data_IF_570836439662
#
_entry.id   IF_570836439662
#
_cell.length_a   1.000
_cell.length_b   1.000
_cell.length_c   1.000
_cell.angle_alpha   90.00
_cell.angle_beta   90.00
_cell.angle_gamma   90.00
#
_symmetry.space_group_name_H-M   'P 1'
#
loop_
_entity.id
_entity.type
_entity.pdbx_description
1 polymer ?
#
# COMPACT_ATOMS: atom_id res chain seq x y z
N UNK A 1 -4.25 11.35 29.29
CA UNK A 1 -3.40 10.45 27.92
C UNK A 1 -2.38 11.14 27.12
N UNK A 2 -1.19 10.78 26.93
CA UNK A 2 -0.70 11.58 25.55
C UNK A 2 -1.30 11.35 24.02
N UNK A 3 -1.48 12.54 23.03
CA UNK A 3 -1.83 11.88 21.87
C UNK A 3 -0.45 11.18 21.19
N UNK A 4 -0.65 9.70 19.96
CA UNK A 4 -0.21 9.20 19.76
C UNK A 4 -0.42 9.01 17.92
N UNK A 5 0.48 9.06 17.03
CA UNK A 5 0.70 8.91 15.94
C UNK A 5 0.98 6.74 15.33
N UNK A 6 0.34 6.18 14.41
CA UNK A 6 1.05 5.10 13.52
C UNK A 6 0.81 4.91 12.95
N UNK A 7 1.67 4.08 12.48
CA UNK A 7 1.55 3.67 10.66
C UNK A 7 0.88 2.65 10.68
N UNK A 8 0.59 1.71 8.95
CA UNK A 8 -0.63 0.61 8.97
C UNK A 8 0.42 -0.83 9.93
N UNK A 9 1.23 -0.89 10.02
CA UNK A 9 2.05 -1.70 10.66
C UNK A 9 1.33 -1.93 12.26
N UNK A 10 2.00 -0.56 12.92
CA UNK A 10 1.22 -0.66 14.08
C UNK A 10 -0.12 -0.75 14.19
N UNK A 11 -0.84 -0.07 13.34
CA UNK A 11 -2.23 -0.25 13.26
C UNK A 11 -2.86 -2.01 13.22
N UNK A 12 -2.10 -2.82 12.56
CA UNK A 12 -2.80 -3.64 12.20
C UNK A 12 -2.33 -4.98 13.44
N UNK A 13 -1.25 -4.68 13.90
CA UNK A 13 -0.71 -5.00 15.04
C UNK A 13 -2.09 -4.83 16.18
N UNK A 14 -2.36 -3.57 16.61
CA UNK A 14 -3.20 -3.04 17.72
C UNK A 14 -4.47 -3.46 17.40
N UNK A 15 -4.74 -3.61 16.25
CA UNK A 15 -6.26 -4.56 15.49
C UNK A 15 -6.60 -5.50 15.65
N UNK A 16 -5.58 -6.56 15.22
CA UNK A 16 -4.97 -7.73 15.55
C UNK A 16 -5.10 -8.42 17.19
N UNK A 17 -4.66 -7.39 17.60
CA UNK A 17 -4.77 -7.57 19.67
C UNK A 17 -6.16 -7.63 19.98
N UNK A 18 -6.88 -6.52 19.18
CA UNK A 18 -8.15 -6.53 19.23
C UNK A 18 -9.26 -7.18 18.93
N UNK A 19 -9.11 -7.94 18.48
CA UNK A 19 -10.30 -8.72 17.40
C UNK A 19 -10.35 -8.44 16.42
N UNK A 20 -9.87 -7.41 15.03
CA UNK A 20 -10.08 -6.98 14.38
C UNK A 20 -9.46 -6.60 13.26
N UNK A 21 -10.14 -8.23 12.11
CA UNK A 21 -9.74 -8.64 11.32
C UNK A 21 -9.86 -7.33 9.45
N UNK A 22 -10.37 -6.76 9.71
CA UNK A 22 -10.67 -5.48 8.45
C UNK A 22 -9.81 -4.03 9.01
N UNK A 23 -9.28 -3.24 8.75
CA UNK A 23 -9.24 -1.84 8.15
C UNK A 23 -9.20 -1.19 7.16
N UNK A 24 -9.48 -0.23 7.05
CA UNK A 24 -9.23 0.96 5.65
C UNK A 24 -8.73 2.13 5.94
N UNK A 25 -7.27 2.75 5.13
CA UNK A 25 -6.75 3.25 5.14
C UNK A 25 -6.69 4.11 4.28
N UNK A 26 -5.91 5.28 3.83
CA UNK A 26 -5.62 5.97 2.22
C UNK A 26 -4.24 4.93 1.52
N UNK A 27 -3.97 4.56 2.42
CA UNK A 27 -2.38 3.95 1.34
C UNK A 27 -1.78 3.16 2.26
N UNK A 28 -1.27 1.89 2.01
CA UNK A 28 0.06 1.63 2.28
C UNK A 28 1.47 2.02 1.85
N UNK A 29 2.60 1.97 2.67
CA UNK A 29 4.00 1.90 2.51
C UNK A 29 4.34 0.55 1.90
N UNK A 30 5.53 0.98 1.20
CA UNK A 30 6.06 -0.11 0.18
C UNK A 30 7.11 0.27 0.41
N UNK A 31 7.93 -0.52 -1.05
CA UNK A 31 9.41 -0.62 -1.55
C UNK A 31 9.63 0.87 -2.27
N UNK A 32 10.57 1.99 -1.24
CA UNK A 32 10.95 2.90 -2.12
C UNK A 32 11.48 3.03 -3.50
N UNK A 33 11.58 4.18 -3.92
CA UNK A 33 12.38 4.17 -5.55
C UNK A 33 13.84 4.13 -4.95
N UNK A 34 14.87 3.23 -5.43
CA UNK A 34 16.06 3.02 -5.66
C UNK A 34 16.21 2.16 -4.29
N UNK A 35 15.31 1.40 -3.47
CA UNK A 35 15.61 1.07 -2.62
C UNK A 35 16.74 -0.32 -2.88
N UNK A 36 17.21 -1.01 -4.25
CA UNK A 36 17.99 -1.49 -4.58
C UNK A 36 19.42 -1.10 -4.07
N UNK A 37 19.90 0.07 -3.51
CA UNK A 37 20.87 0.98 -2.71
C UNK A 37 20.82 1.05 -1.33
N UNK A 38 19.84 1.40 -0.93
CA UNK A 38 19.26 1.82 0.69
C UNK A 38 18.74 0.95 0.89
N UNK A 39 18.11 -0.25 0.64
CA UNK A 39 17.20 -1.34 1.46
C UNK A 39 15.81 -0.50 1.89
N UNK A 40 15.59 0.75 1.98
CA UNK A 40 14.33 1.58 2.50
C UNK A 40 12.86 0.97 1.89
N UNK A 41 12.68 0.02 2.99
CA UNK A 41 11.28 -0.45 2.50
C UNK A 41 10.51 -0.67 4.27
N UNK A 42 9.44 -0.45 3.66
CA UNK A 42 8.17 0.05 5.10
C UNK A 42 7.96 -1.76 5.71
N UNK A 43 8.05 -1.08 6.86
CA UNK A 43 7.64 -2.53 7.96
C UNK A 43 5.63 -3.02 7.54
N UNK A 44 5.32 -2.13 6.88
CA UNK A 44 4.05 -2.19 6.45
C UNK A 44 3.70 -3.50 5.85
N UNK A 45 4.84 -3.98 5.03
CA UNK A 45 4.66 -5.10 3.85
C UNK A 45 5.50 -6.20 4.78
N UNK A 46 6.22 -6.09 5.45
CA UNK A 46 6.70 -7.29 6.79
C UNK A 46 5.17 -7.88 7.50
N UNK A 47 4.58 -6.78 8.18
CA UNK A 47 3.63 -6.41 9.06
C UNK A 47 2.27 -7.24 8.21
N UNK A 48 1.84 -7.28 6.82
CA UNK A 48 1.02 -7.81 5.74
C UNK A 48 1.62 -8.92 6.21
N UNK A 49 2.96 -9.63 5.76
CA UNK A 49 2.91 -10.93 5.97
C UNK A 49 2.85 -11.70 7.26
N UNK A 50 2.94 -11.04 7.95
CA UNK A 50 2.76 -12.23 9.59
C UNK A 50 1.87 -11.42 10.43
N UNK A 51 0.48 -10.73 10.17
CA UNK A 51 -0.63 -10.25 10.74
C UNK A 51 -1.71 -10.69 10.34
N UNK A 52 -2.56 -10.99 10.95
CA UNK A 52 -3.46 -11.67 9.69
C UNK A 52 -5.18 -11.01 10.00
N UNK A 53 -4.30 -9.21 9.58
CA UNK A 53 -5.54 -8.42 9.38
C UNK A 53 -5.20 -7.86 7.52
N UNK A 54 -6.51 -7.96 7.08
CA UNK A 54 -6.72 -7.59 5.59
C UNK A 54 -7.07 -6.17 6.03
N UNK A 55 -5.76 -5.14 4.61
CA UNK A 55 -6.31 -3.78 4.93
C UNK A 55 -6.40 -3.13 3.39
N UNK A 56 -7.86 -2.69 3.64
CA UNK A 56 -8.74 -1.88 2.06
C UNK A 56 -7.63 -0.69 2.09
N UNK A 57 -7.34 -0.25 1.14
CA UNK A 57 -6.35 0.97 0.86
C UNK A 57 -6.66 1.44 -0.63
N UNK A 58 -6.61 2.95 -0.83
CA UNK A 58 -6.05 2.95 -2.39
C UNK A 58 -4.82 2.60 -3.05
N UNK A 59 -4.06 1.42 -2.74
CA UNK A 59 -3.13 0.86 -2.97
C UNK A 59 -1.81 1.83 -2.35
N UNK A 60 -0.35 1.08 -3.02
CA UNK A 60 0.50 2.00 -2.07
C UNK A 60 0.58 3.05 -2.46
N UNK A 61 1.19 4.71 -1.50
CA UNK A 61 1.25 5.67 -2.11
C UNK A 61 2.42 5.82 -3.15
N UNK A 62 1.60 6.42 -4.22
CA UNK A 62 2.35 6.95 -5.58
C UNK A 62 3.58 7.02 -5.57
N UNK A 63 3.99 7.43 -4.29
CA UNK A 63 6.31 8.16 -4.19
C UNK A 63 6.66 6.76 -4.34
N UNK A 64 6.22 5.68 -4.00
CA UNK A 64 6.69 4.00 -3.60
C UNK A 64 7.15 3.56 -5.20
N UNK A 65 7.82 2.52 -5.18
CA UNK A 65 8.11 1.95 -6.53
C UNK A 65 7.11 0.73 -6.67
N UNK A 66 5.63 0.93 -7.33
CA UNK A 66 4.62 -0.08 -7.03
C UNK A 66 5.39 -1.71 -7.55
N UNK A 67 5.70 -1.47 -8.52
CA UNK A 67 6.17 -3.04 -8.90
C UNK A 67 7.35 -3.88 -7.91
N UNK A 68 7.94 -2.79 -7.25
CA UNK A 68 8.98 -3.66 -6.59
C UNK A 68 8.08 -3.57 -4.99
N UNK A 69 7.15 -2.96 -4.82
CA UNK A 69 5.81 -3.39 -3.66
C UNK A 69 5.44 -4.90 -4.27
N UNK A 70 4.78 -4.88 -5.22
CA UNK A 70 3.78 -6.31 -5.54
C UNK A 70 4.94 -7.56 -5.30
N UNK A 71 6.00 -7.38 -6.29
CA UNK A 71 7.11 -8.30 -6.17
C UNK A 71 7.36 -8.47 -4.09
N UNK A 72 7.19 -7.75 -3.47
CA UNK A 72 8.26 -7.86 -2.20
C UNK A 72 6.68 -8.58 -1.56
N UNK A 73 5.55 -8.14 -1.56
CA UNK A 73 4.27 -8.96 -1.28
C UNK A 73 4.20 -10.51 -1.82
N UNK A 74 4.49 -10.29 -3.19
CA UNK A 74 4.55 -11.99 -3.42
C UNK A 74 5.06 -12.55 -2.94
N UNK A 75 6.29 -12.30 -2.76
CA UNK A 75 7.69 -12.51 -2.28
C UNK A 75 6.85 -13.42 -0.52
N UNK A 76 6.47 -12.47 0.12
CA UNK A 76 5.93 -12.72 1.35
C UNK A 76 4.68 -13.72 1.65
N UNK A 77 3.73 -14.29 0.14
CA UNK A 77 3.13 -14.43 -0.03
C UNK A 77 1.71 -14.06 0.75
N UNK A 78 1.91 -12.46 0.63
CA UNK A 78 0.60 -11.76 1.08
C UNK A 78 -0.56 -11.56 -0.25
N UNK A 79 -1.62 -11.93 -0.80
CA UNK A 79 -2.49 -11.57 -1.70
C UNK A 79 -2.91 -10.59 -1.56
N UNK A 80 -2.55 -9.59 -2.52
CA UNK A 80 -3.23 -8.39 -3.26
C UNK A 80 -4.21 -8.42 -4.00
N UNK A 81 -5.56 -7.92 -3.75
CA UNK A 81 -6.63 -8.79 -4.23
C UNK A 81 -7.13 -6.79 -4.78
N UNK A 82 -7.68 -6.93 -5.99
CA UNK A 82 -8.66 -5.69 -6.61
C UNK A 82 -9.64 -5.88 -6.21
N UNK A 83 -10.59 -4.56 -5.47
CA UNK A 83 -12.27 -4.22 -5.48
C UNK A 83 -12.28 -3.86 -6.62
N UNK A 84 -13.24 -4.53 -7.31
CA UNK A 84 -13.72 -3.49 -8.87
C UNK A 84 -12.48 -3.01 -9.50
N UNK A 85 -11.68 -3.73 -9.43
CA UNK A 85 -10.18 -3.61 -10.68
C UNK A 85 -9.38 -4.46 -10.75
N UNK A 86 -8.90 -4.55 -12.10
CA UNK A 86 -7.72 -5.43 -12.83
C UNK A 86 -6.55 -4.92 -12.34
N UNK A 87 -6.07 -3.39 -11.79
CA UNK A 87 -4.64 -2.81 -11.64
C UNK A 87 -5.13 -2.62 -10.12
N UNK A 88 -4.00 -2.76 -9.45
CA UNK A 88 -3.29 -2.16 -8.82
C UNK A 88 -3.39 -0.16 -8.38
N UNK A 89 -4.39 -0.01 -7.83
CA UNK A 89 -4.66 1.44 -7.51
C UNK A 89 -3.31 2.12 -7.15
N UNK A 90 -2.94 3.66 -8.02
CA UNK A 90 -1.86 4.18 -7.17
C UNK A 90 -2.23 5.50 -6.51
N UNK A 91 -2.82 4.76 -5.35
CA UNK A 91 -3.04 6.26 -4.46
C UNK A 91 -3.76 7.15 -4.65
N UNK A 92 -3.36 8.73 -5.73
CA UNK A 92 -4.49 9.42 -6.38
C UNK A 92 -4.88 9.26 -8.03
N UNK A 93 -4.32 8.01 -8.05
CA UNK A 93 -4.65 7.62 -9.62
C UNK A 93 -5.91 6.10 -9.14
N UNK A 94 -6.39 6.00 -9.64
CA UNK A 94 -7.16 4.58 -10.56
C UNK A 94 -6.60 3.59 -10.69
N UNK A 95 -5.37 3.33 -11.39
CA UNK A 95 -4.46 2.50 -11.88
C UNK A 95 -3.19 2.72 -12.13
N UNK A 96 -2.35 2.42 -12.11
CA UNK A 96 -1.05 1.78 -11.76
C UNK A 96 -0.16 1.33 -13.61
N UNK A 97 -1.00 0.72 -14.18
CA UNK A 97 -0.50 -0.03 -14.80
C UNK A 97 0.54 -1.65 -14.84
N UNK A 98 -0.01 -1.78 -13.50
CA UNK A 98 0.21 -2.95 -12.44
C UNK A 98 -1.09 -3.82 -12.69
N UNK A 99 -1.14 -4.92 -13.02
CA UNK A 99 -2.05 -5.52 -13.59
C UNK A 99 -2.25 -6.66 -11.98
N UNK A 100 -3.74 -7.36 -11.05
CA UNK A 100 -3.34 -8.17 -10.53
C UNK A 100 -4.05 -9.18 -10.97
N UNK A 101 -3.56 -10.13 -10.39
CA UNK A 101 -4.42 -11.30 -10.39
C UNK A 101 -5.20 -11.98 -9.79
N UNK A 102 -6.10 -10.93 -9.20
CA UNK A 102 -7.37 -11.68 -8.81
C UNK A 102 -8.69 -9.90 -8.29
N UNK A 103 -9.72 -9.84 -9.22
CA UNK A 103 -10.81 -9.09 -9.24
C UNK A 103 -11.33 -9.29 -8.53
N UNK A 104 -11.91 -8.78 -7.55
CA UNK A 104 -13.19 -9.38 -6.82
C UNK A 104 -14.24 -8.41 -7.09
N UNK A 105 -15.13 -8.71 -7.89
CA UNK A 105 -16.36 -8.28 -8.14
C UNK A 105 -17.26 -7.36 -7.03
N UNK A 106 -17.24 -7.96 -6.13
CA UNK A 106 -17.85 -7.24 -4.21
C UNK A 106 -17.44 -7.97 -3.49
N UNK A 107 -17.45 -6.92 -2.34
CA UNK A 107 -16.78 -7.45 -0.82
C UNK A 107 -17.17 -8.62 -0.43
N UNK A 108 -18.49 -9.31 -0.68
CA UNK A 108 -18.41 -10.71 -0.59
C UNK A 108 -17.49 -11.47 -0.65
N UNK A 109 -16.85 -11.61 -1.80
CA UNK A 109 -16.01 -11.96 -2.23
C UNK A 109 -14.54 -12.13 -1.93
N UNK A 110 -14.18 -10.57 -1.20
CA UNK A 110 -13.06 -10.54 -0.76
C UNK A 110 -13.40 -11.41 0.84
N UNK A 111 -14.55 -11.10 1.34
CA UNK A 111 -14.74 -11.53 2.68
C UNK A 111 -14.71 -13.63 2.42
N UNK A 112 -14.58 -13.75 1.48
CA UNK A 112 -14.71 -15.59 1.34
C UNK A 112 -13.33 -15.87 1.08
N UNK A 113 -12.36 -15.01 0.64
CA UNK A 113 -10.81 -14.88 -0.14
C UNK A 113 -10.54 -15.31 1.67
N UNK A 114 -10.91 -14.03 1.84
CA UNK A 114 -10.20 -14.23 2.93
C UNK A 114 -10.53 -14.87 4.60
N UNK A 115 -12.03 -14.88 4.65
CA UNK A 115 -12.08 -16.37 5.26
C UNK A 115 -11.49 -18.22 4.74
N UNK A 116 -11.85 -18.12 3.74
CA UNK A 116 -11.11 -19.33 3.68
C UNK A 116 -9.26 -19.17 4.06
N UNK A 117 -9.07 -18.07 3.38
CA UNK A 117 -7.19 -18.34 3.89
C UNK A 117 -6.86 -18.58 5.23
N UNK A 118 -7.87 -18.05 6.22
CA UNK A 118 -8.16 -17.91 7.67
C UNK A 118 -8.19 -19.35 8.40
N UNK A 119 -9.28 -19.94 7.47
CA UNK A 119 -9.61 -21.11 7.76
C UNK A 119 -8.48 -22.63 7.55
N UNK A 120 -7.62 -22.47 6.92
CA UNK A 120 -6.75 -23.47 6.60
C UNK A 120 -5.48 -23.03 7.03
N UNK A 121 -5.85 -22.06 8.59
CA UNK A 121 -4.55 -21.86 8.72
C UNK A 121 -3.30 -20.71 8.43
N UNK A 122 -3.37 -20.19 7.50
CA UNK A 122 -2.51 -19.33 6.40
C UNK A 122 -2.13 -18.37 7.69
N UNK A 123 -1.46 -17.72 7.89
CA UNK A 123 -1.10 -16.80 8.97
C UNK A 123 -0.67 -15.27 7.91
N UNK A 124 -0.83 -14.09 8.41
CA UNK A 124 -0.51 -12.55 7.73
C UNK A 124 -2.05 -12.57 6.86
N UNK A 125 -2.13 -11.34 6.95
CA UNK A 125 -2.93 -10.30 5.99
C UNK A 125 -3.39 -10.81 4.56
N UNK A 126 -3.75 -9.47 4.12
CA UNK A 126 -3.53 -9.23 2.54
C UNK A 126 -3.90 -7.43 2.27
N UNK A 127 -3.81 -7.28 1.05
CA UNK A 127 -3.90 -6.22 0.55
C UNK A 127 -5.02 -5.90 -0.28
N UNK A 128 -6.03 -5.01 -0.15
CA UNK A 128 -7.52 -4.88 -0.75
C UNK A 128 -7.26 -3.73 -1.73
N UNK A 129 -7.08 -3.42 -2.79
CA UNK A 129 -6.90 -2.24 -3.37
C UNK A 129 -8.58 -1.75 -3.92
N UNK A 130 -8.89 -0.79 -3.56
CA UNK A 130 -10.05 0.11 -3.86
C UNK A 130 -9.50 1.11 -4.35
N UNK A 131 -10.08 1.56 -5.72
CA UNK A 131 -9.64 2.77 -6.12
C UNK A 131 -10.43 3.96 -5.61
N UNK A 132 -9.60 4.83 -5.67
CA UNK A 132 -10.87 6.11 -5.16
C UNK A 132 -12.19 6.43 -6.18
N UNK A 133 -12.62 7.25 -5.52
CA UNK A 133 -14.13 7.98 -6.28
C UNK A 133 -13.31 8.30 -7.89
N UNK A 134 -13.95 8.41 -9.00
CA UNK A 134 -13.58 8.95 -10.50
C UNK A 134 -13.35 10.21 -10.21
N UNK A 135 -14.40 11.18 -9.58
CA UNK A 135 -14.52 12.40 -9.24
C UNK A 135 -12.88 13.15 -8.58
N UNK A 136 -12.51 12.55 -8.37
CA UNK A 136 -11.35 12.38 -7.11
C UNK A 136 -9.92 12.13 -7.47
N UNK A 137 -9.86 11.27 -8.72
CA UNK A 137 -8.91 10.48 -9.39
C UNK A 137 -8.07 12.03 -10.34
N UNK A 138 -6.71 11.73 -10.11
CA UNK A 138 -5.82 12.18 -10.97
C UNK A 138 -5.34 11.63 -12.22
N UNK A 139 -5.02 12.34 -13.11
CA UNK A 139 -4.13 11.95 -14.11
C UNK A 139 -2.78 11.11 -14.20
N UNK A 140 -2.65 9.81 -14.25
CA UNK A 140 -1.29 9.04 -13.93
C UNK A 140 -0.03 9.96 -14.48
N UNK A 141 0.09 10.14 -15.54
CA UNK A 141 1.49 10.71 -16.34
C UNK A 141 1.24 12.36 -16.02
N UNK A 142 0.26 13.17 -14.91
CA UNK A 142 0.92 14.69 -14.28
C UNK A 142 1.51 14.07 -12.79
N UNK A 143 0.50 12.85 -12.34
CA UNK A 143 1.13 12.64 -11.06
C UNK A 143 2.31 12.14 -11.22
N UNK A 144 2.84 11.16 -12.45
CA UNK A 144 4.35 10.83 -12.61
C UNK A 144 5.29 11.67 -12.84
N UNK A 145 5.06 12.74 -13.40
CA UNK A 145 6.12 14.08 -13.50
C UNK A 145 6.06 15.03 -12.50
N UNK A 146 4.91 14.89 -11.62
CA UNK A 146 4.94 15.50 -10.47
C UNK A 146 5.75 14.87 -9.75
N UNK A 147 5.99 13.15 -9.65
CA UNK A 147 6.65 12.73 -8.48
C UNK A 147 7.89 12.75 -9.17
N UNK A 148 8.36 11.95 -10.22
CA UNK A 148 9.60 12.38 -10.46
C UNK A 148 10.46 13.72 -10.14
N UNK A 149 10.03 14.91 -10.91
CA UNK A 149 10.56 16.02 -9.92
C UNK A 149 10.68 15.85 -8.82
N UNK A 150 9.85 16.04 -7.57
CA UNK A 150 9.82 15.86 -6.29
C UNK A 150 11.12 15.42 -5.53
N UNK A 151 10.94 13.53 -6.47
CA UNK A 151 12.09 12.37 -6.19
C UNK A 151 13.78 13.63 -6.51
N UNK A 152 13.82 13.89 -7.25
CA UNK A 152 14.95 14.84 -8.21
C UNK A 152 15.28 15.89 -7.39
N UNK A 153 14.48 16.28 -6.89
CA UNK A 153 14.76 18.01 -5.80
C UNK A 153 15.43 17.23 -4.42
N UNK A 154 14.57 15.93 -3.98
CA UNK A 154 14.77 15.50 -2.35
C UNK A 154 16.38 14.66 -2.82
N UNK A 155 16.69 14.33 -4.08
CA UNK A 155 18.38 13.41 -4.08
C UNK A 155 18.75 14.60 -4.43
N UNK A 156 18.97 16.02 -4.70
CA UNK A 156 19.84 17.61 -5.42
C UNK A 156 19.90 17.70 -3.14
N UNK A 157 19.02 17.78 -2.97
CA UNK A 157 18.82 18.07 -1.28
C UNK A 157 19.37 17.08 -0.24
N UNK A 158 19.84 15.79 -0.79
CA UNK A 158 20.35 14.58 0.09
C UNK A 158 19.53 14.29 1.27
N UNK A 159 18.20 14.77 0.74
CA UNK A 159 17.06 13.65 1.97
C UNK A 159 16.44 12.54 1.25
N UNK A 160 17.16 11.94 2.87
CA UNK A 160 16.96 10.51 2.36
C UNK A 160 16.51 9.66 3.81
N UNK A 161 15.83 8.41 3.84
CA UNK A 161 15.07 7.77 5.42
C UNK A 161 13.99 8.30 5.31
N UNK A 162 13.87 8.33 6.79
CA UNK A 162 12.76 8.74 7.06
C UNK A 162 11.98 10.32 7.15
N UNK A 163 12.85 11.24 6.68
CA UNK A 163 12.71 12.46 6.32
C UNK A 163 12.40 12.41 4.38
N UNK A 164 12.47 11.32 3.96
CA UNK A 164 12.16 11.37 2.43
C UNK A 164 10.42 11.91 1.94
N UNK A 165 10.14 10.76 2.83
CA UNK A 165 8.23 10.53 2.53
C UNK A 165 7.50 12.05 3.04
N UNK A 166 7.69 12.49 3.84
CA UNK A 166 7.00 13.57 4.06
C UNK A 166 7.67 14.88 3.38
N UNK A 167 8.96 14.78 3.04
CA UNK A 167 9.50 16.25 1.92
C UNK A 167 8.37 16.02 0.47
N UNK A 168 8.36 14.93 0.42
CA UNK A 168 8.38 14.22 -1.42
C UNK A 168 6.31 14.52 -1.40
N UNK A 169 5.50 14.40 -0.33
CA UNK A 169 4.01 14.55 0.07
C UNK A 169 4.10 16.06 0.33
N UNK A 170 4.73 16.95 0.89
CA UNK A 170 5.16 18.54 0.83
C UNK A 170 4.94 19.05 -0.76
N UNK A 171 5.67 18.39 -1.40
CA UNK A 171 5.77 19.04 -2.71
C UNK A 171 4.88 18.38 -3.90
N UNK A 172 4.04 17.59 -3.76
CA UNK A 172 2.77 17.20 -4.35
C UNK A 172 2.20 17.46 -4.30
N UNK A 173 1.52 18.79 -3.56
CA UNK A 173 0.70 20.05 -3.59
C UNK A 173 0.52 20.39 -4.68
#
# INVERSE_FOLDING_TARGET
GMTGATTVATTMIIASMAGIRFFATGGIGGVHRGAEKTMDISADLQELANTPVCVVCAGAKSILDLGLTLEYLETQGVPVLGLRTDELPAFYCRTSGFKLDYNCKDEETVAKIMKAKWDIGLKGGAVVGNPIPEQYAMDPNYMNAIIDKAVAQANAEHIHGKAITPYLLAHIK
#
